data_IF_460106429539
#
_entry.id   IF_460106429539
#
_cell.length_a   1.000
_cell.length_b   1.000
_cell.length_c   1.000
_cell.angle_alpha   90.00
_cell.angle_beta   90.00
_cell.angle_gamma   90.00
#
_symmetry.space_group_name_H-M   'P 1'
#
loop_
_entity.id
_entity.type
_entity.pdbx_description
1 polymer ?
#
# COMPACT_ATOMS: atom_id res chain seq x y z
N UNK A 1 2.30 -4.06 -9.69
CA UNK A 1 2.50 -5.08 -10.45
C UNK A 1 3.44 -5.79 -10.61
N UNK A 2 4.79 -6.07 -11.28
CA UNK A 2 5.69 -6.69 -11.39
C UNK A 2 5.79 -8.04 -12.32
N UNK A 3 6.07 -8.01 -13.60
CA UNK A 3 5.87 -9.58 -14.05
C UNK A 3 7.58 -9.31 -14.71
N UNK A 4 8.67 -10.35 -14.51
CA UNK A 4 9.67 -10.51 -15.13
C UNK A 4 9.80 -11.93 -15.86
N UNK A 5 9.65 -12.05 -17.21
CA UNK A 5 9.45 -13.19 -17.87
C UNK A 5 11.04 -13.83 -17.97
N UNK A 6 12.06 -12.92 -18.10
CA UNK A 6 13.48 -13.42 -17.88
C UNK A 6 13.44 -14.69 -16.60
N UNK A 7 12.97 -14.25 -15.39
CA UNK A 7 13.09 -14.42 -14.41
C UNK A 7 12.15 -15.92 -13.85
N UNK A 8 11.13 -15.62 -14.51
CA UNK A 8 9.77 -16.55 -14.39
C UNK A 8 9.11 -16.08 -12.82
N UNK A 9 9.19 -14.70 -12.62
CA UNK A 9 8.80 -14.25 -11.30
C UNK A 9 7.56 -12.60 -11.46
N UNK A 10 6.93 -12.87 -10.43
CA UNK A 10 6.02 -11.73 -10.54
C UNK A 10 6.13 -11.57 -9.11
N UNK A 11 5.52 -10.08 -8.88
CA UNK A 11 5.54 -9.74 -7.96
C UNK A 11 3.89 -8.94 -7.67
N UNK A 12 2.84 -9.37 -6.91
CA UNK A 12 1.67 -8.74 -6.86
C UNK A 12 1.63 -8.08 -5.83
N UNK A 13 0.95 -6.61 -6.28
CA UNK A 13 1.21 -5.12 -5.66
C UNK A 13 -0.18 -5.07 -4.56
N UNK A 14 -0.26 -5.63 -3.48
CA UNK A 14 -0.96 -5.55 -2.82
C UNK A 14 -0.97 -3.77 -1.95
N UNK A 15 -2.08 -3.26 -2.16
CA UNK A 15 -2.04 -2.06 -1.50
C UNK A 15 -2.10 -1.39 -0.35
N UNK A 16 -1.22 -0.68 0.38
CA UNK A 16 -0.94 -0.69 1.59
C UNK A 16 0.13 -1.28 2.35
N UNK A 17 0.53 -2.49 1.83
CA UNK A 17 1.52 -3.44 2.12
C UNK A 17 3.24 -3.04 1.69
N UNK A 18 3.95 -1.80 1.95
CA UNK A 18 4.88 -1.39 1.46
C UNK A 18 5.17 -1.77 0.44
N UNK A 19 4.55 -1.79 -1.03
CA UNK A 19 4.52 -2.61 -1.88
C UNK A 19 5.68 -1.25 -2.76
N UNK A 20 5.89 0.15 -2.54
CA UNK A 20 6.39 0.72 -3.36
C UNK A 20 8.09 0.06 -2.87
N UNK A 21 8.28 0.12 -1.60
CA UNK A 21 9.90 -0.41 -1.45
C UNK A 21 10.37 -1.43 -2.09
N UNK A 22 9.39 -2.10 -1.88
CA UNK A 22 9.61 -3.79 -2.96
C UNK A 22 9.82 -3.21 -4.47
N UNK A 23 8.80 -2.84 -4.95
CA UNK A 23 8.51 -2.49 -6.23
C UNK A 23 9.50 -1.88 -7.14
N UNK A 24 10.14 -0.65 -6.24
CA UNK A 24 10.98 0.26 -6.78
C UNK A 24 12.67 -0.59 -7.73
N UNK A 25 12.79 -1.22 -6.75
CA UNK A 25 14.35 -2.06 -7.23
C UNK A 25 13.81 -3.33 -8.31
N UNK A 26 12.45 -3.89 -8.15
CA UNK A 26 11.76 -4.77 -9.35
C UNK A 26 11.71 -4.16 -10.38
N UNK A 27 11.29 -2.79 -10.72
CA UNK A 27 11.33 -2.22 -11.92
C UNK A 27 12.22 -2.51 -13.11
N UNK A 28 13.46 -2.64 -12.77
CA UNK A 28 14.65 -3.29 -13.46
C UNK A 28 14.54 -4.44 -14.52
N UNK A 29 13.78 -4.99 -14.24
CA UNK A 29 13.31 -6.32 -14.27
C UNK A 29 12.26 -7.19 -14.96
N UNK A 30 11.12 -5.67 -14.78
CA UNK A 30 9.84 -5.55 -15.49
C UNK A 30 9.83 -5.80 -16.64
N UNK A 31 9.27 -7.06 -17.47
CA UNK A 31 9.00 -6.96 -18.64
C UNK A 31 7.86 -6.48 -19.54
N UNK A 32 6.78 -5.77 -18.63
CA UNK A 32 5.69 -4.88 -18.96
C UNK A 32 5.98 -3.64 -19.40
N UNK A 33 6.79 -3.02 -19.37
CA UNK A 33 7.49 -1.61 -19.55
C UNK A 33 6.82 -0.73 -18.57
N UNK A 34 6.26 -1.05 -17.08
CA UNK A 34 5.71 -0.43 -16.32
C UNK A 34 4.14 -0.02 -16.56
N UNK A 35 3.52 -0.84 -17.25
CA UNK A 35 2.15 -0.94 -18.19
C UNK A 35 1.35 -1.47 -16.50
N UNK A 36 1.69 -2.07 -15.75
CA UNK A 36 0.84 -1.94 -14.15
C UNK A 36 1.76 -1.36 -13.19
N UNK A 37 1.83 -0.55 -13.81
CA UNK A 37 2.72 0.56 -12.63
C UNK A 37 2.01 2.07 -12.48
N UNK A 38 0.73 2.09 -13.34
CA UNK A 38 0.30 3.43 -13.64
C UNK A 38 -1.12 3.18 -13.23
N UNK A 39 -1.47 4.62 -13.44
CA UNK A 39 -2.95 5.26 -13.75
C UNK A 39 -3.28 5.30 -15.04
N UNK A 40 -4.54 5.18 -15.85
CA UNK A 40 -4.72 4.77 -16.91
C UNK A 40 -6.42 4.84 -17.46
N UNK A 41 -6.69 4.82 -18.46
CA UNK A 41 -7.90 4.40 -19.21
C UNK A 41 -7.76 2.82 -19.89
N UNK A 42 -9.15 2.07 -19.55
CA UNK A 42 -9.01 0.68 -19.77
C UNK A 42 -10.52 0.94 -20.66
N UNK A 43 -10.87 0.31 -21.94
CA UNK A 43 -11.97 0.88 -22.56
C UNK A 43 -13.08 -0.05 -21.65
N UNK A 44 -12.97 -1.24 -21.33
CA UNK A 44 -13.96 -1.91 -20.39
C UNK A 44 -14.34 -1.69 -18.98
N UNK A 45 -13.11 -1.13 -17.75
CA UNK A 45 -13.12 -0.33 -17.09
C UNK A 45 -13.00 0.83 -16.59
N UNK A 46 -12.64 1.66 -17.61
CA UNK A 46 -12.76 3.20 -17.11
C UNK A 46 -11.32 3.68 -16.50
N UNK A 47 -11.30 4.25 -16.10
CA UNK A 47 -10.42 4.82 -15.19
C UNK A 47 -9.37 4.03 -13.63
N UNK A 48 -8.66 3.43 -14.09
CA UNK A 48 -8.14 2.30 -12.73
C UNK A 48 -6.55 2.89 -12.50
N UNK A 49 -6.61 2.28 -11.42
CA UNK A 49 -4.88 2.58 -11.21
C UNK A 49 -4.15 0.76 -11.62
N UNK A 50 -3.97 0.44 -12.56
CA UNK A 50 -2.99 -0.73 -12.57
C UNK A 50 -1.82 -1.54 -12.08
N UNK A 51 -1.34 -0.76 -11.18
CA UNK A 51 -0.71 -1.19 -10.01
C UNK A 51 -1.62 -2.28 -9.05
N UNK A 52 -2.54 -1.70 -8.94
CA UNK A 52 -2.88 -2.33 -7.90
C UNK A 52 -4.78 -3.17 -8.38
N UNK A 53 -4.66 -3.90 -9.36
CA UNK A 53 -5.47 -4.50 -10.47
C UNK A 53 -5.74 -5.89 -9.91
N UNK A 54 -7.27 -6.50 -9.52
CA UNK A 54 -7.47 -7.74 -8.63
C UNK A 54 -7.47 -9.08 -9.70
N UNK A 55 -6.82 -9.67 -9.39
CA UNK A 55 -6.31 -11.26 -9.80
C UNK A 55 -7.86 -11.37 -11.12
N UNK A 56 -9.11 -11.02 -10.50
CA UNK A 56 -10.48 -11.07 -11.29
C UNK A 56 -10.43 -10.19 -12.15
N UNK A 57 -9.71 -9.32 -12.24
CA UNK A 57 -10.19 -7.99 -13.30
C UNK A 57 -8.92 -8.67 -14.59
N UNK A 58 -7.65 -9.45 -13.73
CA UNK A 58 -6.79 -9.27 -14.27
C UNK A 58 -6.91 -10.56 -15.54
N UNK A 59 -7.63 -11.84 -15.14
CA UNK A 59 -7.82 -12.17 -15.33
C UNK A 59 -8.86 -12.58 -16.71
N UNK A 60 -9.89 -11.81 -16.09
CA UNK A 60 -11.20 -10.96 -17.42
C UNK A 60 -10.52 -10.65 -18.30
N UNK A 61 -9.44 -9.46 -18.15
CA UNK A 61 -9.02 -8.26 -19.02
C UNK A 61 -7.67 -8.44 -19.67
N UNK A 62 -6.98 -9.15 -19.14
CA UNK A 62 -5.31 -9.52 -19.22
C UNK A 62 -5.35 -10.84 -19.27
N UNK A 63 -5.97 -11.97 -19.57
CA UNK A 63 -5.30 -13.70 -19.73
C UNK A 63 -3.67 -13.95 -19.92
N UNK A 64 -3.72 -12.96 -20.71
CA UNK A 64 -1.86 -13.81 -21.00
C UNK A 64 -0.82 -13.25 -20.13
N UNK A 65 -1.27 -11.87 -18.89
CA UNK A 65 -0.52 -12.05 -17.81
C UNK A 65 -1.03 -12.68 -16.54
N UNK A 66 -2.85 -12.97 -17.12
CA UNK A 66 -2.91 -13.83 -15.44
C UNK A 66 -2.16 -15.22 -15.86
N UNK A 67 -2.10 -16.20 -17.25
CA UNK A 67 -1.59 -16.98 -16.95
C UNK A 67 -0.33 -17.30 -16.45
N UNK A 68 0.80 -15.80 -16.87
CA UNK A 68 2.22 -15.61 -16.28
C UNK A 68 2.09 -15.98 -14.99
N UNK A 69 1.24 -15.52 -14.06
CA UNK A 69 1.03 -15.35 -12.44
C UNK A 69 0.84 -16.93 -12.24
N UNK A 70 0.07 -18.04 -12.95
CA UNK A 70 -0.05 -18.89 -12.72
C UNK A 70 1.34 -20.16 -13.16
N UNK A 71 2.22 -19.40 -13.82
CA UNK A 71 3.51 -20.12 -14.94
C UNK A 71 4.36 -20.11 -13.61
N UNK A 72 4.69 -18.73 -13.20
CA UNK A 72 5.72 -17.93 -12.32
C UNK A 72 5.64 -18.38 -11.52
N UNK A 73 6.72 -17.73 -10.55
CA UNK A 73 6.68 -17.90 -8.54
C UNK A 73 6.45 -16.48 -8.74
N UNK A 74 4.74 -16.90 -8.20
CA UNK A 74 4.32 -15.27 -7.99
C UNK A 74 4.39 -15.06 -6.45
N UNK A 75 4.95 -13.99 -5.71
CA UNK A 75 4.51 -13.45 -4.35
C UNK A 75 3.95 -11.93 -4.31
N UNK A 76 3.81 -11.92 -2.92
CA UNK A 76 2.59 -10.52 -2.81
C UNK A 76 3.60 -10.41 -0.68
N UNK A 77 3.11 -9.38 -0.35
CA UNK A 77 3.45 -8.93 0.69
C UNK A 77 2.40 -8.53 1.02
N UNK A 78 1.81 -9.01 2.52
CA UNK A 78 0.35 -9.13 3.54
C UNK A 78 0.60 -8.13 4.39
N UNK A 79 -0.27 -7.24 4.97
CA UNK A 79 -0.55 -6.47 6.77
C UNK A 79 -1.62 -7.04 7.37
N UNK A 80 -1.38 -6.52 8.61
CA UNK A 80 -2.47 -6.80 9.32
C UNK A 80 -3.82 -5.90 8.73
N UNK A 81 -5.33 -5.93 8.63
CA UNK A 81 -6.44 -5.52 8.27
C UNK A 81 -6.65 -4.51 8.89
N UNK A 82 -6.22 -4.16 10.08
CA UNK A 82 -6.90 -3.02 10.93
C UNK A 82 -5.63 -2.12 10.13
N UNK A 83 -4.23 -2.09 10.41
CA UNK A 83 -3.35 -0.94 9.97
C UNK A 83 -3.27 -0.30 8.40
N UNK A 84 -3.61 -1.99 7.94
CA UNK A 84 -3.89 -1.59 6.28
C UNK A 84 -4.86 -0.61 5.86
N UNK A 85 -6.32 -0.76 6.43
CA UNK A 85 -7.31 0.25 6.40
C UNK A 85 -7.20 1.56 6.78
N UNK A 86 -6.44 1.33 8.22
CA UNK A 86 -6.10 2.63 8.52
C UNK A 86 -5.06 3.53 7.79
N UNK A 87 -4.15 2.65 7.14
CA UNK A 87 -2.91 3.30 6.41
C UNK A 87 -3.80 3.78 4.97
N UNK A 88 -5.05 3.23 4.13
CA UNK A 88 -5.75 3.35 3.12
C UNK A 88 -6.63 4.97 3.38
N UNK A 89 -7.07 4.85 4.82
CA UNK A 89 -8.04 6.20 5.58
C UNK A 89 -7.14 7.21 5.52
N UNK A 90 -6.02 7.61 5.61
CA UNK A 90 -5.10 8.57 5.32
C UNK A 90 -4.31 8.74 4.37
N UNK A 91 -4.38 7.97 3.34
CA UNK A 91 -4.03 7.78 1.79
C UNK A 91 -5.14 8.72 1.50
N UNK A 92 -6.44 8.28 1.47
CA UNK A 92 -7.97 8.96 0.68
C UNK A 92 -7.75 10.53 1.65
N UNK A 93 -7.44 10.31 2.71
CA UNK A 93 -7.77 11.47 2.79
C UNK A 93 -6.62 12.55 2.83
N UNK A 94 -5.43 12.35 2.25
CA UNK A 94 -4.42 13.36 1.70
C UNK A 94 -4.83 13.43 0.41
N UNK A 95 -5.16 12.43 -0.72
CA UNK A 95 -4.84 12.32 -1.78
C UNK A 95 -6.26 13.05 -2.62
N UNK A 96 -7.29 12.51 -1.99
CA UNK A 96 -8.95 12.99 -2.68
C UNK A 96 -9.53 14.00 -1.73
N UNK A 97 -9.17 14.30 -0.55
CA UNK A 97 -9.87 15.41 0.65
C UNK A 97 -8.60 16.31 0.53
N UNK A 98 -7.41 16.16 0.23
CA UNK A 98 -6.26 17.37 0.34
C UNK A 98 -6.05 17.90 1.42
N UNK A 99 -5.76 16.56 2.62
CA UNK A 99 -5.76 17.19 3.66
C UNK A 99 -4.52 16.95 4.19
N UNK A 100 -3.63 17.93 5.22
CA UNK A 100 -2.66 17.90 5.62
C UNK A 100 -2.43 16.83 6.72
N UNK A 101 -1.72 16.39 6.95
CA UNK A 101 -1.27 15.25 8.36
C UNK A 101 -1.80 15.80 9.22
N UNK A 102 -1.26 17.06 9.61
CA UNK A 102 -1.23 17.31 10.85
C UNK A 102 -3.00 18.03 10.89
N UNK A 103 -3.89 17.80 10.12
CA UNK A 103 -5.62 18.56 10.12
C UNK A 103 -6.14 17.08 10.29
N UNK A 104 -5.82 16.04 10.11
CA UNK A 104 -6.47 14.53 10.10
C UNK A 104 -6.18 14.55 11.89
N UNK A 105 -7.78 14.53 12.01
CA UNK A 105 -7.79 14.15 13.68
C UNK A 105 -8.62 12.84 14.05
N UNK A 106 -9.05 12.45 15.15
CA UNK A 106 -9.30 11.28 15.48
C UNK A 106 -11.15 11.16 14.60
N UNK A 107 -11.74 12.34 14.83
CA UNK A 107 -12.46 12.62 14.49
C UNK A 107 -13.19 12.63 13.15
N UNK A 108 -11.93 13.06 12.16
CA UNK A 108 -12.10 13.04 10.71
C UNK A 108 -11.88 11.68 10.47
N UNK A 109 -11.01 10.82 10.40
CA UNK A 109 -10.72 9.29 10.57
C UNK A 109 -12.19 8.61 10.62
N UNK A 110 -12.83 8.75 12.16
CA UNK A 110 -14.01 8.41 12.19
C UNK A 110 -15.17 8.21 11.25
N UNK A 111 -15.12 9.94 10.96
CA UNK A 111 -16.01 10.26 9.83
C UNK A 111 -15.86 9.33 7.81
N UNK A 112 -14.82 9.73 8.06
CA UNK A 112 -13.88 9.08 6.45
C UNK A 112 -13.83 7.45 6.57
N UNK A 113 -13.69 6.80 7.57
CA UNK A 113 -14.19 5.05 8.35
C UNK A 113 -15.47 4.99 7.54
N UNK A 114 -16.76 5.84 8.41
CA UNK A 114 -17.87 5.56 8.17
C UNK A 114 -18.65 5.36 6.82
N UNK A 115 -18.00 6.41 6.03
CA UNK A 115 -18.37 6.87 4.46
C UNK A 115 -17.49 5.60 3.15
N UNK A 116 -16.48 5.74 3.69
CA UNK A 116 -15.90 4.02 3.37
C UNK A 116 -16.70 2.84 3.17
N UNK A 117 -17.12 2.62 4.64
CA UNK A 117 -17.96 1.41 5.03
C UNK A 117 -19.54 1.24 4.09
N UNK A 118 -19.53 2.82 4.19
CA UNK A 118 -21.31 2.72 3.41
C UNK A 118 -20.82 2.43 2.15
N UNK A 119 -20.24 3.02 1.32
CA UNK A 119 -19.19 2.63 -0.11
C UNK A 119 -19.00 1.41 -0.36
N UNK A 120 -18.45 0.55 0.41
CA UNK A 120 -18.16 -0.82 0.53
C UNK A 120 -19.26 -1.76 0.87
N UNK A 121 -20.05 -1.21 1.71
CA UNK A 121 -21.26 -2.52 2.25
C UNK A 121 -22.78 -2.05 0.68
N UNK A 122 -22.46 -1.28 -0.14
CA UNK A 122 -23.15 -1.11 -1.59
C UNK A 122 -22.58 -2.10 -2.54
N UNK A 123 -21.51 -2.62 -2.10
CA UNK A 123 -21.07 -4.01 -2.79
C UNK A 123 -20.69 -3.69 -4.42
N UNK A 124 -20.00 -2.82 -4.52
CA UNK A 124 -19.70 -2.09 -5.98
C UNK A 124 -18.79 -3.12 -6.47
N UNK A 125 -19.19 -4.00 -8.02
CA UNK A 125 -18.63 -4.86 -8.94
C UNK A 125 -16.89 -4.36 -8.75
N UNK A 126 -16.69 -3.57 -8.70
CA UNK A 126 -15.13 -3.29 -8.57
C UNK A 126 -15.07 -1.93 -7.91
N UNK A 127 -14.32 -1.84 -7.16
CA UNK A 127 -13.59 -0.35 -6.54
C UNK A 127 -13.15 0.92 -7.38
N UNK A 128 -13.62 2.06 -6.91
CA UNK A 128 -13.34 3.34 -8.12
C UNK A 128 -11.97 3.26 -7.51
N UNK A 129 -11.09 4.47 -8.22
CA UNK A 129 -10.00 5.09 -7.80
C UNK A 129 -9.46 5.67 -6.50
N UNK A 130 -10.96 6.02 -5.87
CA UNK A 130 -10.93 6.79 -4.50
C UNK A 130 -10.53 5.34 -3.28
N UNK A 131 -11.44 4.70 -4.11
CA UNK A 131 -11.61 2.92 -2.82
C UNK A 131 -10.50 1.76 -3.38
N UNK A 132 -10.47 2.05 -4.16
CA UNK A 132 -9.13 0.71 -4.67
C UNK A 132 -8.08 0.88 -3.34
N UNK A 133 -7.68 1.03 -2.70
CA UNK A 133 -7.07 0.78 -1.72
C UNK A 133 -7.33 0.38 -0.56
N UNK A 134 -9.33 0.20 -0.70
CA UNK A 134 -9.82 -1.09 0.51
C UNK A 134 -9.96 -2.11 -0.36
N UNK A 135 -9.58 -2.61 -1.54
CA UNK A 135 -9.91 -3.74 -2.01
C UNK A 135 -9.16 -5.10 -0.63
N UNK A 136 -10.21 -5.98 -0.69
CA UNK A 136 -9.40 -7.53 0.20
C UNK A 136 -8.13 -7.29 -0.32
N UNK A 137 -7.17 -7.97 0.67
CA UNK A 137 -5.76 -8.32 -0.02
C UNK A 137 -6.02 -9.79 -0.42
N UNK A 138 -6.94 -10.14 -0.36
CA UNK A 138 -7.12 -11.94 -0.61
C UNK A 138 -7.99 -11.80 -2.23
N UNK A 139 -8.15 -10.96 -2.86
CA UNK A 139 -8.39 -10.39 -3.96
C UNK A 139 -7.36 -10.32 -4.81
N UNK A 140 -6.41 -10.10 -4.05
CA UNK A 140 -4.82 -10.21 -5.23
C UNK A 140 -4.24 -11.62 -5.02
N UNK A 141 -4.98 -12.70 -4.09
CA UNK A 141 -3.79 -13.76 -3.77
C UNK A 141 -5.04 -14.78 -4.36
N UNK A 142 -5.99 -14.90 -4.33
CA UNK A 142 -7.01 -16.14 -4.96
C UNK A 142 -7.73 -15.40 -5.79
N UNK A 143 -7.91 -16.43 -6.84
CA UNK A 143 -9.00 -16.35 -8.22
C UNK A 143 -9.59 -17.48 -8.44
N UNK A 144 -11.37 -17.44 -7.99
CA UNK A 144 -12.55 -18.36 -8.39
C UNK A 144 -12.39 -19.74 -7.34
N UNK A 145 -11.62 -19.39 -6.11
CA UNK A 145 -11.17 -20.33 -5.04
C UNK A 145 -9.65 -20.78 -4.91
N UNK A 146 -9.11 -20.50 -6.19
CA UNK A 146 -7.78 -21.18 -6.04
C UNK A 146 -7.01 -20.38 -5.58
N UNK A 147 -5.87 -20.79 -5.11
CA UNK A 147 -4.67 -19.62 -4.42
C UNK A 147 -3.53 -19.22 -5.54
N UNK A 148 -3.30 -18.52 -6.27
CA UNK A 148 -3.10 -17.63 -7.81
C UNK A 148 -1.37 -17.48 -7.17
N UNK A 149 -0.93 -17.11 -5.78
CA UNK A 149 0.30 -16.19 -5.34
C UNK A 149 0.99 -17.46 -4.34
N UNK A 150 1.94 -17.80 -5.05
CA UNK A 150 2.59 -19.06 -4.46
C UNK A 150 3.19 -18.53 -2.76
N UNK A 151 4.18 -17.61 -2.94
CA UNK A 151 5.14 -16.88 -1.64
C UNK A 151 3.85 -16.15 -1.23
N UNK A 152 3.48 -15.32 0.12
CA UNK A 152 3.07 -14.63 1.42
C UNK A 152 4.30 -14.28 2.58
N UNK A 153 4.51 -12.75 1.90
CA UNK A 153 5.51 -12.44 2.91
C UNK A 153 4.11 -11.53 3.99
N UNK A 154 4.27 -11.53 5.57
CA UNK A 154 3.79 -10.23 6.08
C UNK A 154 4.72 -8.94 5.87
N UNK A 155 4.76 -7.98 6.00
CA UNK A 155 5.20 -6.47 6.03
C UNK A 155 6.61 -6.52 7.14
N UNK A 156 5.92 -7.50 8.34
CA UNK A 156 6.60 -7.28 9.53
C UNK A 156 7.99 -8.33 9.35
N UNK A 157 8.12 -8.96 7.87
CA UNK A 157 9.51 -9.70 7.71
C UNK A 157 10.20 -9.44 6.34
N UNK A 158 10.03 -7.80 6.49
CA UNK A 158 10.48 -7.23 5.19
C UNK A 158 12.32 -8.14 5.49
N UNK A 159 13.06 -8.43 6.21
CA UNK A 159 14.45 -8.60 6.00
C UNK A 159 14.34 -10.30 5.17
N UNK A 160 13.23 -10.84 5.34
CA UNK A 160 12.95 -12.27 4.35
C UNK A 160 12.93 -11.96 3.07
N UNK A 161 11.75 -10.60 2.36
CA UNK A 161 11.23 -10.38 1.79
C UNK A 161 12.34 -9.74 0.85
N UNK A 162 13.54 -9.08 1.31
CA UNK A 162 14.67 -8.64 0.58
C UNK A 162 15.51 -9.87 0.02
N UNK A 163 15.82 -10.92 1.11
CA UNK A 163 16.57 -12.28 0.97
C UNK A 163 15.86 -12.99 0.18
N UNK A 164 14.96 -13.12 -0.16
CA UNK A 164 14.01 -13.52 -1.28
C UNK A 164 14.00 -13.01 -2.45
N UNK A 165 14.05 -11.73 -2.38
CA UNK A 165 13.63 -11.32 -3.72
C UNK A 165 15.22 -11.63 -5.00
N UNK A 166 16.50 -11.31 -3.57
CA UNK A 166 17.57 -11.34 -4.09
C UNK A 166 17.96 -12.68 -4.84
N UNK A 167 17.84 -14.27 -4.09
CA UNK A 167 17.50 -15.34 -4.44
C UNK A 167 16.92 -15.63 -5.72
N UNK A 168 15.90 -14.74 -6.21
CA UNK A 168 14.90 -15.34 -6.91
C UNK A 168 15.50 -14.82 -8.24
N UNK A 169 16.55 -13.07 -8.17
CA UNK A 169 16.40 -12.23 -9.16
C UNK A 169 17.95 -11.43 -9.79
N UNK A 170 18.74 -12.20 -8.05
CA UNK A 170 19.58 -10.95 -7.97
C UNK A 170 19.85 -9.70 -8.05
N UNK A 171 18.58 -8.77 -7.56
CA UNK A 171 18.73 -7.66 -7.39
C UNK A 171 18.64 -7.52 -6.06
N UNK A 172 19.75 -6.62 -4.97
CA UNK A 172 19.41 -6.09 -3.84
C UNK A 172 18.12 -4.84 -3.79
N UNK A 173 17.89 -5.28 -3.18
CA UNK A 173 16.09 -4.43 -2.19
C UNK A 173 17.22 -4.02 -1.11
N UNK A 174 17.40 -2.84 -0.78
CA UNK A 174 18.05 -2.00 -0.26
C UNK A 174 16.20 -1.54 0.80
N UNK A 175 16.96 -2.24 2.06
CA UNK A 175 15.35 -1.80 2.98
C UNK A 175 15.22 -0.49 3.52
N UNK A 176 15.51 0.31 2.70
CA UNK A 176 14.92 1.69 2.52
C UNK A 176 13.38 1.70 3.21
N UNK A 177 13.15 2.18 4.63
CA UNK A 177 11.50 2.36 5.10
C UNK A 177 11.53 4.22 4.48
N UNK A 178 10.49 3.93 3.26
CA UNK A 178 10.48 5.28 2.46
C UNK A 178 9.40 5.98 2.78
N UNK A 179 8.42 5.25 3.50
CA UNK A 179 7.18 6.03 3.66
C UNK A 179 7.06 5.94 5.34
N UNK A 180 7.81 6.31 6.18
CA UNK A 180 7.23 6.58 7.41
C UNK A 180 6.54 7.64 7.75
N UNK A 181 5.81 7.75 8.42
CA UNK A 181 4.48 9.26 8.35
C UNK A 181 5.32 9.81 9.92
N UNK A 182 5.76 10.49 9.27
CA UNK A 182 6.44 10.89 10.97
C UNK A 182 6.31 12.61 11.05
N UNK A 183 5.70 12.75 12.69
CA UNK A 183 5.64 14.08 13.13
C UNK A 183 6.57 14.56 13.46
N UNK A 184 6.43 16.07 13.62
CA UNK A 184 7.43 16.83 15.04
C UNK A 184 6.68 16.94 15.93
N UNK A 185 7.57 16.08 16.94
CA UNK A 185 7.49 15.75 18.48
C UNK A 185 6.85 17.06 18.82
N UNK A 186 7.77 18.21 19.18
CA UNK A 186 7.44 19.48 19.71
C UNK A 186 6.25 20.02 19.15
N UNK A 187 5.23 20.03 19.87
CA UNK A 187 4.02 21.19 19.88
C UNK A 187 4.43 22.77 19.18
N UNK A 188 5.30 22.96 20.02
CA UNK A 188 5.68 24.50 19.87
C UNK A 188 6.37 24.92 18.59
N UNK A 189 7.41 23.75 17.93
CA UNK A 189 7.81 24.42 16.56
C UNK A 189 6.59 24.08 15.34
N UNK A 190 5.65 23.49 15.86
CA UNK A 190 4.92 22.99 14.35
C UNK A 190 4.52 24.12 13.53
N UNK A 191 4.39 25.19 14.08
CA UNK A 191 3.79 26.57 13.57
C UNK A 191 4.74 26.67 12.85
N UNK A 192 5.80 27.11 13.54
CA UNK A 192 7.09 27.32 12.23
C UNK A 192 7.59 26.23 11.28
N UNK A 193 7.63 25.25 11.15
CA UNK A 193 7.63 24.29 10.44
C UNK A 193 6.71 24.26 9.18
N UNK A 194 5.34 24.71 9.69
CA UNK A 194 4.25 24.76 8.52
C UNK A 194 4.57 26.04 7.73
N UNK A 195 5.19 26.85 8.30
CA UNK A 195 5.13 28.21 7.56
C UNK A 195 6.50 28.02 6.37
N UNK A 196 7.58 27.41 6.80
CA UNK A 196 8.59 27.33 6.24
C UNK A 196 8.42 26.16 5.51
N UNK A 197 7.61 25.07 4.98
CA UNK A 197 7.45 24.03 4.52
C UNK A 197 7.09 24.71 2.78
N UNK A 198 6.36 25.38 2.87
CA UNK A 198 6.43 25.84 1.35
C UNK A 198 7.76 26.14 0.37
N UNK A 199 8.61 27.17 1.38
CA UNK A 199 9.77 27.72 0.38
C UNK A 199 10.70 26.52 0.80
N UNK A 200 10.71 26.21 1.94
CA UNK A 200 11.94 25.02 2.20
C UNK A 200 11.83 23.68 1.22
N UNK A 201 10.29 23.52 0.34
CA UNK A 201 10.05 22.60 -0.30
C UNK A 201 10.58 22.88 -1.79
N UNK A 202 10.57 24.32 -2.11
CA UNK A 202 11.02 25.06 -3.35
C UNK A 202 12.57 25.08 -3.51
N UNK A 203 13.26 25.53 -2.19
CA UNK A 203 14.61 25.87 -2.35
C UNK A 203 15.80 24.64 -2.21
N UNK A 204 15.51 23.27 -1.59
CA UNK A 204 16.05 22.34 -1.02
C UNK A 204 15.55 21.35 -2.13
N UNK A 205 16.90 20.75 -2.64
CA UNK A 205 16.57 19.46 -3.48
C UNK A 205 16.26 18.31 -2.35
N UNK A 206 15.10 17.28 -3.69
CA UNK A 206 14.97 16.29 -2.83
C UNK A 206 15.93 15.33 -2.56
N UNK A 207 16.55 15.37 -2.54
CA UNK A 207 18.10 14.41 -1.70
C UNK A 207 18.11 15.05 -0.30
N UNK A 208 18.50 15.72 -0.06
CA UNK A 208 19.13 16.91 0.74
C UNK A 208 18.06 16.82 1.81
N UNK A 209 16.78 17.06 1.27
CA UNK A 209 15.18 16.61 2.05
C UNK A 209 15.35 15.37 2.91
N UNK A 210 15.57 14.59 2.03
CA UNK A 210 15.06 13.20 2.67
C UNK A 210 16.51 13.06 3.92
N UNK A 211 17.94 13.43 3.40
CA UNK A 211 18.71 13.54 4.38
C UNK A 211 18.77 14.22 5.58
N UNK A 212 18.16 15.62 5.45
CA UNK A 212 17.50 15.82 6.69
C UNK A 212 16.82 15.40 7.64
N UNK A 213 15.78 15.18 7.06
CA UNK A 213 14.65 14.16 7.67
C UNK A 213 15.02 12.92 8.20
N UNK A 214 15.94 12.41 7.21
CA UNK A 214 16.70 11.08 8.40
C UNK A 214 17.09 11.46 9.84
N UNK A 215 18.32 12.54 9.71
CA UNK A 215 18.81 12.91 11.00
C UNK A 215 17.87 13.45 11.71
N UNK A 216 17.09 14.07 11.64
CA UNK A 216 16.03 15.13 12.59
C UNK A 216 15.51 14.04 13.07
N UNK A 217 14.99 12.70 12.17
CA UNK A 217 14.22 11.47 13.05
C UNK A 217 15.10 10.64 13.85
N UNK A 218 16.49 10.47 13.78
CA UNK A 218 17.76 9.97 14.62
C UNK A 218 17.65 11.08 15.64
N UNK A 219 17.94 12.27 15.64
CA UNK A 219 17.52 13.46 17.13
C UNK A 219 16.15 13.61 17.64
N UNK A 220 15.17 12.53 16.73
CA UNK A 220 13.80 12.45 18.07
C UNK A 220 13.46 13.75 17.93
N UNK A 221 13.48 14.68 17.05
CA UNK A 221 12.52 15.77 16.59
C UNK A 221 11.37 15.53 15.98
N UNK A 222 11.49 14.79 14.98
CA UNK A 222 10.29 13.67 14.11
C UNK A 222 9.91 12.24 15.35
N UNK A 223 8.90 12.12 15.43
CA UNK A 223 8.15 10.62 15.87
C UNK A 223 7.40 10.12 14.56
N UNK A 224 7.19 8.70 14.85
CA UNK A 224 6.02 8.36 14.35
C UNK A 224 4.59 8.12 14.80
N UNK A 225 3.76 8.81 13.99
CA UNK A 225 2.38 9.04 14.67
C UNK A 225 1.71 7.64 14.74
N UNK A 226 1.64 7.63 16.07
CA UNK A 226 0.76 6.58 16.74
C UNK A 226 -0.85 5.93 15.84
N UNK A 227 -0.67 5.59 15.04
CA UNK A 227 -2.11 5.70 13.88
C UNK A 227 -2.98 4.76 14.57
N UNK A 228 -2.31 3.73 15.01
CA UNK A 228 -3.33 2.76 15.96
C UNK A 228 -4.09 3.48 17.17
N UNK A 229 -4.23 4.51 18.02
CA UNK A 229 -4.94 4.79 18.55
C UNK A 229 -6.11 5.63 18.08
N UNK A 230 -6.40 5.94 16.89
CA UNK A 230 -6.82 6.70 16.21
C UNK A 230 -8.57 6.06 15.89
N UNK A 231 -8.50 4.85 15.60
CA UNK A 231 -9.59 3.61 15.54
C UNK A 231 -9.68 2.99 17.07
N UNK A 232 -10.78 2.86 17.80
CA UNK A 232 -11.07 2.36 18.82
C UNK A 232 -11.25 1.08 18.50
N UNK A 233 -10.42 0.01 19.01
CA UNK A 233 -11.24 -1.22 19.20
C UNK A 233 -12.83 -1.94 19.81
N UNK A 234 -13.18 -2.48 19.37
CA UNK A 234 -14.55 -2.84 19.70
C UNK A 234 -15.47 -2.11 19.25
N UNK A 235 -15.11 -0.94 18.17
CA UNK A 235 -16.48 -0.10 17.89
C UNK A 235 -17.28 -0.68 16.38
N UNK A 236 -17.82 0.10 15.79
CA UNK A 236 -18.37 -0.32 14.27
C UNK A 236 -17.82 -0.17 13.32
N UNK A 237 -16.41 0.28 13.20
CA UNK A 237 -15.44 0.09 12.37
C UNK A 237 -14.61 -1.11 12.63
N UNK A 238 -13.93 -1.39 14.32
CA UNK A 238 -13.35 -3.10 14.06
C UNK A 238 -13.94 -3.88 14.15
N UNK A 239 -15.86 -3.61 14.01
CA UNK A 239 -16.64 -4.95 13.63
C UNK A 239 -16.76 -5.26 12.12
N UNK A 240 -16.68 -4.08 11.54
CA UNK A 240 -17.17 -4.04 10.12
C UNK A 240 -15.39 -4.11 9.22
N UNK A 241 -14.66 -4.16 9.79
CA UNK A 241 -12.91 -4.90 9.40
C UNK A 241 -12.59 -6.14 9.69
N UNK A 242 -13.24 -6.48 10.67
CA UNK A 242 -12.93 -8.05 11.10
C UNK A 242 -14.06 -8.61 10.22
N UNK A 243 -15.04 -8.85 9.83
CA UNK A 243 -16.32 -8.91 9.10
C UNK A 243 -15.61 -9.07 7.46
N UNK A 244 -15.76 -7.92 7.32
CA UNK A 244 -15.29 -7.61 5.64
C UNK A 244 -14.25 -7.78 5.07
N UNK A 245 -13.00 -8.27 6.40
CA UNK A 245 -11.05 -8.69 5.96
C UNK A 245 -11.36 -10.00 6.73
N UNK A 246 -12.23 -10.57 7.36
CA UNK A 246 -11.96 -11.71 7.80
C UNK A 246 -11.27 -12.82 6.82
N UNK A 247 -11.18 -12.86 5.43
CA UNK A 247 -10.04 -13.76 4.73
C UNK A 247 -8.57 -13.53 4.98
N UNK A 248 -8.66 -12.11 4.92
CA UNK A 248 -7.33 -11.08 5.05
C UNK A 248 -6.92 -11.57 6.42
N UNK A 249 -7.32 -11.07 7.28
CA UNK A 249 -6.61 -11.91 8.81
C UNK A 249 -5.98 -13.04 8.28
N UNK A 250 -6.85 -14.36 8.33
CA UNK A 250 -6.25 -15.57 8.01
C UNK A 250 -5.22 -15.92 7.57
N UNK A 251 -5.45 -15.17 5.79
CA UNK A 251 -4.36 -15.14 5.30
C UNK A 251 -3.34 -14.11 5.88
N UNK A 252 -2.89 -13.24 6.65
CA UNK A 252 -1.50 -12.24 7.35
C UNK A 252 -1.66 -13.14 8.64
N UNK A 253 -2.27 -13.86 9.32
CA UNK A 253 -2.04 -14.79 10.19
C UNK A 253 -0.99 -16.23 10.00
N UNK A 254 -1.56 -17.00 8.80
CA UNK A 254 -0.95 -17.85 8.45
C UNK A 254 0.62 -17.46 7.69
N UNK A 255 0.58 -16.23 7.56
CA UNK A 255 2.50 -15.62 6.48
C UNK A 255 3.35 -15.17 7.95
N UNK A 256 2.65 -15.00 9.25
CA UNK A 256 3.63 -14.85 10.23
C UNK A 256 4.72 -16.07 10.94
#
# INVERSE_FOLDING_TARGET
>A
MIISDHHRFAFVHIPKCAGVSVKHPLRAIDTTAGYFDRIGEHDAMGRIHFAHITLRDLAEHFPGEAAKLRDYRAFAVVRDPNQRFLSALFQRLREFKQLNQSDITRNRIEQEAADVIRYLESDPVRLDLEHVHFNRQSDYVFHAGERIVDDIFPIERMADIVAYVADRTGISVEEERRNRSTEVRFAVVRPLVRLLRRPYAALVPYALRNHLRNRLVSAGIYGDVNKGAMLPAGGYVDGFVRSYYKQDFALHAASL
#
